data_IF_775206463341
#
_entry.id   IF_775206463341
#
_cell.length_a   1.000
_cell.length_b   1.000
_cell.length_c   1.000
_cell.angle_alpha   90.00
_cell.angle_beta   90.00
_cell.angle_gamma   90.00
#
_symmetry.space_group_name_H-M   'P 1'
#
loop_
_entity.id
_entity.type
_entity.pdbx_description
1 polymer ?
#
# COMPACT_ATOMS: atom_id res chain seq x y z
N UNK A 1 1.67 16.16 0.51
CA UNK A 1 1.30 15.69 2.02
C UNK A 1 3.01 15.64 2.28
N UNK A 2 3.88 15.88 3.64
CA UNK A 2 4.96 15.91 4.13
C UNK A 2 5.64 14.51 4.05
N UNK A 3 6.99 13.82 4.01
CA UNK A 3 7.03 12.73 4.08
C UNK A 3 6.81 11.97 5.51
N UNK A 4 6.93 12.76 6.53
CA UNK A 4 7.01 11.68 7.49
C UNK A 4 5.73 11.44 7.73
N UNK A 5 4.09 12.34 7.22
CA UNK A 5 2.72 11.72 7.28
C UNK A 5 2.72 10.77 6.16
N UNK A 6 3.70 10.86 5.32
CA UNK A 6 3.36 9.74 3.85
C UNK A 6 3.71 8.35 4.58
N UNK A 7 5.12 7.87 5.02
CA UNK A 7 5.85 7.11 5.96
C UNK A 7 4.41 6.50 6.65
N UNK A 8 3.87 7.36 7.68
CA UNK A 8 2.83 7.09 8.77
C UNK A 8 1.94 6.29 7.97
N UNK A 9 0.92 6.79 6.46
CA UNK A 9 0.26 6.25 6.11
C UNK A 9 0.28 5.19 5.69
N UNK A 10 1.99 4.45 4.97
CA UNK A 10 2.34 3.68 4.19
C UNK A 10 2.60 2.21 5.15
N UNK A 11 2.59 2.54 5.94
CA UNK A 11 3.13 2.03 7.21
C UNK A 11 1.90 1.08 8.24
N UNK A 12 0.79 2.29 8.11
CA UNK A 12 -0.62 1.96 8.45
C UNK A 12 -0.94 0.86 7.39
N UNK A 13 -1.00 0.96 6.43
CA UNK A 13 -1.63 -0.03 4.99
C UNK A 13 -0.72 -1.50 5.24
N UNK A 14 0.90 -1.14 5.83
CA UNK A 14 1.38 -2.30 5.51
C UNK A 14 0.95 -3.45 6.90
N UNK A 15 0.46 -2.83 8.41
CA UNK A 15 0.42 -3.46 9.09
C UNK A 15 -0.56 -3.91 8.81
N UNK A 16 -2.33 -3.09 8.36
CA UNK A 16 -3.59 -3.83 8.01
C UNK A 16 -3.19 -5.44 7.18
N UNK A 17 -2.16 -5.13 6.29
CA UNK A 17 -1.77 -6.13 5.11
C UNK A 17 -1.12 -7.71 6.21
N UNK A 18 -0.09 -7.25 7.09
CA UNK A 18 0.34 -8.02 8.09
C UNK A 18 -0.69 -8.53 8.83
N UNK A 19 -1.38 -7.81 9.69
CA UNK A 19 -2.66 -8.51 9.70
C UNK A 19 -3.87 -10.07 9.37
N UNK A 20 -4.19 -9.48 7.81
CA UNK A 20 -4.62 -10.54 7.09
C UNK A 20 -3.47 -11.35 6.79
N UNK A 21 -2.43 -10.99 6.79
CA UNK A 21 -1.87 -12.33 6.74
C UNK A 21 -1.91 -13.41 8.04
N UNK A 22 -1.42 -12.81 8.79
CA UNK A 22 -1.70 -13.24 10.22
C UNK A 22 -2.71 -14.33 10.00
N UNK A 23 -3.89 -13.87 9.72
CA UNK A 23 -5.32 -14.55 10.27
C UNK A 23 -5.03 -15.79 9.10
N UNK A 24 -4.57 -15.91 7.40
CA UNK A 24 -4.54 -16.43 6.42
C UNK A 24 -3.85 -17.43 6.90
N UNK A 25 -2.77 -17.21 7.85
CA UNK A 25 -1.79 -18.29 8.19
C UNK A 25 -2.02 -18.99 9.38
N UNK A 26 -2.89 -18.30 10.21
CA UNK A 26 -3.59 -19.22 11.22
C UNK A 26 -4.56 -20.48 10.70
N UNK A 27 -5.14 -20.01 9.41
CA UNK A 27 -6.60 -20.46 9.55
C UNK A 27 -5.88 -21.94 8.70
N UNK A 28 -4.56 -21.50 7.54
CA UNK A 28 -3.65 -22.55 6.91
C UNK A 28 -3.60 -23.46 7.43
N UNK A 29 -2.43 -23.41 8.72
CA UNK A 29 -2.20 -24.29 9.83
C UNK A 29 -3.27 -24.75 10.52
N UNK A 30 -3.78 -24.60 10.50
CA UNK A 30 -5.28 -25.33 11.43
C UNK A 30 -6.02 -26.24 10.38
N UNK A 31 -6.11 -26.08 9.16
CA UNK A 31 -6.56 -26.53 7.76
C UNK A 31 -7.77 -26.28 7.93
N UNK A 32 -8.31 -24.88 8.12
CA UNK A 32 -9.61 -24.48 8.48
C UNK A 32 -10.14 -23.48 7.27
N UNK A 33 -9.14 -23.12 5.86
CA UNK A 33 -9.11 -22.54 4.82
C UNK A 33 -10.42 -22.96 4.77
N UNK A 34 -10.83 -23.84 4.34
CA UNK A 34 -12.26 -24.84 3.49
C UNK A 34 -13.65 -24.43 4.29
N UNK A 35 -13.35 -23.99 5.73
CA UNK A 35 -14.23 -23.98 6.73
C UNK A 35 -14.93 -22.45 6.30
N UNK A 36 -13.97 -21.50 6.37
CA UNK A 36 -14.48 -20.13 6.36
C UNK A 36 -14.85 -20.05 4.95
N UNK A 37 -16.26 -19.04 4.94
CA UNK A 37 -16.89 -18.54 3.94
C UNK A 37 -15.93 -18.27 2.53
N UNK A 38 -16.11 -18.49 1.55
CA UNK A 38 -15.17 -17.96 0.48
C UNK A 38 -15.53 -16.45 0.52
N UNK A 39 -16.83 -15.99 0.76
CA UNK A 39 -16.76 -14.22 0.55
C UNK A 39 -16.05 -14.12 1.94
N UNK A 40 -15.70 -14.21 2.73
CA UNK A 40 -14.89 -13.83 3.79
C UNK A 40 -13.24 -13.73 3.04
N UNK A 41 -12.99 -14.92 2.78
CA UNK A 41 -11.77 -14.85 2.04
C UNK A 41 -11.38 -14.18 0.67
N UNK A 42 -12.55 -13.49 -0.29
CA UNK A 42 -12.57 -12.98 -0.84
C UNK A 42 -12.55 -11.36 -0.61
N UNK A 43 -13.14 -10.87 0.69
CA UNK A 43 -13.59 -9.97 1.40
C UNK A 43 -11.17 -9.29 1.80
N UNK A 44 -10.87 -10.56 2.75
CA UNK A 44 -9.56 -10.35 2.97
C UNK A 44 -8.15 -9.40 1.62
N UNK A 45 -8.92 -10.86 0.30
CA UNK A 45 -7.88 -10.43 -0.43
C UNK A 45 -7.91 -8.85 -1.34
N UNK A 46 -9.44 -8.60 -1.44
CA UNK A 46 -10.16 -7.50 -1.96
C UNK A 46 -9.75 -6.32 -1.26
N UNK A 47 -9.71 -6.38 0.23
CA UNK A 47 -8.90 -5.57 1.23
C UNK A 47 -7.77 -4.84 1.27
N UNK A 48 -6.28 -5.88 1.02
CA UNK A 48 -5.02 -6.22 1.08
C UNK A 48 -4.81 -5.85 -0.67
N UNK A 49 -5.62 -5.61 -1.23
CA UNK A 49 -5.45 -5.45 -2.99
C UNK A 49 -5.60 -4.16 -3.07
N UNK A 50 -6.32 -3.32 -2.15
CA UNK A 50 -6.56 -1.75 -2.00
C UNK A 50 -5.84 -1.02 -0.92
N UNK A 51 -5.33 -1.84 -0.19
CA UNK A 51 -3.90 -1.26 0.91
C UNK A 51 -2.88 -1.34 0.04
N UNK A 52 -2.85 -2.27 -0.94
CA UNK A 52 -1.85 -2.45 -1.91
C UNK A 52 -1.39 -1.50 -2.74
N UNK A 53 -2.89 -1.00 -3.46
CA UNK A 53 -3.05 0.13 -4.19
C UNK A 53 -2.79 1.15 -3.87
N UNK A 54 -3.29 1.56 -2.44
CA UNK A 54 -3.55 3.26 -1.66
C UNK A 54 -1.04 2.52 -1.28
N UNK A 55 -0.46 2.15 -1.30
CA UNK A 55 0.55 2.47 -0.81
C UNK A 55 1.47 2.77 -2.32
N UNK A 56 1.19 2.03 -3.26
CA UNK A 56 1.58 2.33 -4.99
C UNK A 56 0.98 3.71 -5.05
N UNK A 57 -0.04 4.48 -4.55
CA UNK A 57 -0.07 5.55 -5.38
C UNK A 57 0.49 6.51 -4.36
N UNK A 58 0.57 6.02 -3.28
CA UNK A 58 1.34 7.28 -2.23
C UNK A 58 2.99 7.39 -2.55
N UNK A 59 3.10 6.06 -3.34
CA UNK A 59 4.70 6.29 -3.67
C UNK A 59 4.55 6.85 -4.86
N UNK A 60 3.88 6.72 -5.78
CA UNK A 60 4.21 7.37 -6.94
C UNK A 60 3.78 8.93 -7.28
N UNK A 61 2.94 9.47 -6.19
CA UNK A 61 2.96 10.58 -5.93
C UNK A 61 4.33 11.59 -5.13
N UNK A 62 4.49 10.52 -4.65
CA UNK A 62 6.58 10.97 -4.25
C UNK A 62 7.36 11.09 -5.00
N UNK A 63 7.74 9.91 -6.22
CA UNK A 63 8.67 10.04 -6.97
C UNK A 63 7.69 10.93 -8.04
N UNK A 64 6.60 10.84 -8.45
CA UNK A 64 6.47 11.38 -9.40
C UNK A 64 6.26 13.10 -9.22
N UNK A 65 6.73 13.53 -8.58
CA UNK A 65 6.56 14.65 -7.70
C UNK A 65 7.92 15.46 -8.71
N UNK A 66 8.92 14.68 -7.41
CA UNK A 66 10.15 14.53 -8.07
C UNK A 66 10.95 15.00 -9.29
N UNK A 67 9.74 13.83 -9.90
CA UNK A 67 10.41 14.06 -11.98
C UNK A 67 9.72 15.72 -12.43
N UNK A 68 9.04 16.17 -11.69
CA UNK A 68 8.30 17.75 -11.94
C UNK A 68 9.33 18.77 -11.49
N UNK A 69 10.20 18.15 -10.17
CA UNK A 69 10.84 19.82 -9.54
C UNK A 69 11.55 19.75 -10.40
N UNK A 70 12.57 17.93 -10.61
CA UNK A 70 13.58 17.89 -12.02
C UNK A 70 13.58 18.90 -13.03
N UNK A 71 12.45 18.80 -13.56
CA UNK A 71 12.08 19.58 -14.35
C UNK A 71 12.02 20.96 -15.12
N UNK A 72 11.49 21.56 -13.64
CA UNK A 72 11.41 23.01 -13.22
C UNK A 72 12.69 23.54 -12.44
N UNK A 73 13.31 22.83 -12.51
CA UNK A 73 14.96 23.08 -12.01
C UNK A 73 15.64 23.68 -13.02
N UNK A 74 15.18 23.16 -14.23
CA UNK A 74 16.04 22.90 -15.80
C UNK A 74 15.83 24.13 -16.25
N UNK A 75 14.77 25.12 -16.21
CA UNK A 75 14.40 26.77 -16.42
C UNK A 75 15.49 27.61 -15.57
N UNK A 76 16.58 27.54 -15.90
CA UNK A 76 17.80 28.57 -15.34
C UNK A 76 17.55 30.06 -16.93
N UNK A 77 16.73 30.94 -17.31
CA UNK A 77 17.23 31.44 -18.44
C UNK A 77 18.56 32.01 -18.30
N UNK A 78 19.12 31.43 -19.57
CA UNK A 78 20.40 32.61 -19.84
C UNK A 78 20.03 34.01 -20.86
N UNK A 79 19.96 34.91 -20.30
CA UNK A 79 19.93 36.16 -21.00
C UNK A 79 18.86 36.33 -21.91
#
# INVERSE_FOLDING_TARGET
MNEVSRYEAITRHITSIEVYFDVLHVLSNHGLLSEVKKSSIDHIFTQMEEDLSAIKKLNEEAYGGVKQESESSSYVSPF
#
